data_IF_178567898240
#
_entry.id   IF_178567898240
#
_cell.length_a   1.000
_cell.length_b   1.000
_cell.length_c   1.000
_cell.angle_alpha   90.00
_cell.angle_beta   90.00
_cell.angle_gamma   90.00
#
_symmetry.space_group_name_H-M   'P 1'
#
loop_
_entity.id
_entity.type
_entity.pdbx_description
1 polymer ?
#
# COMPACT_ATOMS: atom_id res chain seq x y z
N UNK A 1 -0.79 24.21 5.17
CA UNK A 1 -0.52 22.37 5.68
C UNK A 1 0.71 22.09 4.68
N UNK A 2 1.85 21.86 5.51
CA UNK A 2 3.17 21.23 4.47
C UNK A 2 2.66 19.96 3.74
N UNK A 3 3.54 19.64 2.82
CA UNK A 3 3.39 18.56 1.65
C UNK A 3 3.29 17.22 2.48
N UNK A 4 4.05 17.40 3.79
CA UNK A 4 4.80 16.12 4.43
C UNK A 4 3.35 16.09 5.35
N UNK A 5 2.11 16.62 5.98
CA UNK A 5 1.42 16.65 6.80
C UNK A 5 0.28 15.99 5.57
N UNK A 6 0.03 16.43 4.39
CA UNK A 6 -1.11 16.15 3.35
C UNK A 6 -1.18 14.93 2.96
N UNK A 7 0.68 14.11 2.67
CA UNK A 7 0.92 13.03 2.41
C UNK A 7 0.83 11.95 3.66
N UNK A 8 1.04 12.23 4.85
CA UNK A 8 0.35 11.51 5.67
C UNK A 8 -1.35 11.29 6.68
N UNK A 9 -1.51 12.18 5.82
CA UNK A 9 -3.07 12.05 6.08
C UNK A 9 -3.32 11.66 5.18
N UNK A 10 -2.93 11.21 3.93
CA UNK A 10 -3.33 10.80 2.50
C UNK A 10 -3.04 8.91 3.06
N UNK A 11 -1.69 9.16 3.30
CA UNK A 11 -1.21 6.99 4.11
C UNK A 11 -2.10 6.72 4.98
N UNK A 12 -2.28 7.63 5.77
CA UNK A 12 -3.24 7.04 7.32
C UNK A 12 -4.60 6.54 6.54
N UNK A 13 -5.26 7.67 5.82
CA UNK A 13 -6.50 6.92 4.98
C UNK A 13 -6.31 5.45 4.10
N UNK A 14 -5.01 5.48 3.72
CA UNK A 14 -5.17 4.56 2.55
C UNK A 14 -4.74 3.19 3.68
N UNK A 15 -4.13 2.89 4.29
CA UNK A 15 -3.91 2.26 5.71
C UNK A 15 -4.94 1.44 6.02
N UNK A 16 -6.21 2.56 6.08
CA UNK A 16 -7.89 2.36 6.72
C UNK A 16 -8.19 1.58 5.82
N UNK A 17 -7.89 1.72 4.54
CA UNK A 17 -9.09 1.81 3.21
C UNK A 17 -8.53 -0.41 3.55
N UNK A 18 -6.91 0.07 3.17
CA UNK A 18 -6.62 -1.84 2.98
C UNK A 18 -7.01 -2.45 4.50
N UNK A 19 -6.73 -2.20 5.33
CA UNK A 19 -6.76 -2.80 6.80
C UNK A 19 -8.16 -3.22 7.31
N UNK A 20 -8.92 -1.74 6.73
CA UNK A 20 -10.26 -1.62 7.63
C UNK A 20 -11.58 -2.16 6.63
N UNK A 21 -11.43 -1.86 5.24
CA UNK A 21 -12.34 -2.07 4.19
C UNK A 21 -13.08 -0.93 4.18
N UNK A 22 -12.58 0.62 4.59
CA UNK A 22 -12.61 1.69 4.59
C UNK A 22 -12.79 2.74 3.08
N UNK A 23 -13.74 1.57 2.15
CA UNK A 23 -13.55 2.16 0.79
C UNK A 23 -14.27 3.52 0.59
N UNK A 24 -15.43 3.58 1.58
CA UNK A 24 -15.66 5.30 1.82
C UNK A 24 -14.92 6.31 1.65
N UNK A 25 -13.54 6.08 1.57
CA UNK A 25 -12.30 6.88 1.77
C UNK A 25 -11.41 6.71 0.81
N UNK A 26 -12.16 5.75 -0.74
CA UNK A 26 -11.19 5.31 -1.40
C UNK A 26 -11.35 6.91 -2.53
N UNK A 27 -12.44 7.86 -2.51
CA UNK A 27 -12.71 9.21 -3.44
C UNK A 27 -11.66 10.37 -2.64
N UNK A 28 -10.96 9.94 -1.58
CA UNK A 28 -10.41 11.31 -0.84
C UNK A 28 -8.50 10.61 -0.96
N UNK A 29 -8.65 9.64 -1.89
CA UNK A 29 -7.11 9.22 -1.94
C UNK A 29 -6.44 8.76 -3.35
N UNK A 30 -7.62 8.63 -4.28
CA UNK A 30 -7.24 8.12 -5.66
C UNK A 30 -8.26 9.25 -6.49
N UNK A 31 -7.27 9.00 -7.55
CA UNK A 31 -7.25 10.32 -8.79
C UNK A 31 -8.06 9.51 -9.49
N UNK A 32 -9.77 9.51 -10.13
CA UNK A 32 -10.62 9.02 -11.08
C UNK A 32 -9.94 8.07 -11.78
N UNK A 33 -8.73 7.97 -12.15
CA UNK A 33 -8.25 7.63 -13.04
C UNK A 33 -6.51 6.96 -12.49
N UNK A 34 -6.50 5.99 -12.06
CA UNK A 34 -5.02 5.83 -11.28
C UNK A 34 -4.35 5.07 -12.72
N UNK A 35 -2.82 5.49 -12.49
CA UNK A 35 -1.68 4.89 -13.37
C UNK A 35 -1.05 3.68 -12.39
N UNK A 36 -1.17 2.12 -13.18
CA UNK A 36 -0.30 1.52 -11.99
C UNK A 36 0.56 1.05 -12.83
N UNK A 37 1.94 0.78 -12.44
CA UNK A 37 3.39 0.42 -13.41
C UNK A 37 3.80 -1.42 -12.50
N UNK A 38 3.66 -2.35 -12.53
CA UNK A 38 3.57 -3.75 -12.11
C UNK A 38 4.22 -4.98 -12.55
N UNK A 39 4.55 -6.07 -12.14
CA UNK A 39 5.11 -7.19 -13.04
C UNK A 39 4.23 -7.54 -13.90
N UNK A 40 2.89 -7.90 -13.99
CA UNK A 40 1.72 -7.67 -14.88
C UNK A 40 1.71 -6.92 -16.12
N UNK A 41 2.64 -5.77 -16.44
CA UNK A 41 3.01 -4.42 -16.84
C UNK A 41 2.06 -3.21 -16.30
N UNK A 42 1.93 -2.25 -17.65
CA UNK A 42 0.85 -0.99 -16.97
C UNK A 42 -0.43 -0.99 -17.26
N UNK A 43 -0.74 -0.43 -16.74
CA UNK A 43 -1.97 -0.18 -16.96
C UNK A 43 -3.38 1.19 -16.08
N UNK A 44 -4.01 1.70 -16.75
CA UNK A 44 -5.12 2.54 -15.79
C UNK A 44 -6.29 2.09 -15.68
N UNK A 45 -6.61 2.13 -14.55
CA UNK A 45 -7.67 1.97 -14.20
C UNK A 45 -8.35 2.94 -13.38
N UNK A 46 -9.84 2.70 -13.14
CA UNK A 46 -10.62 4.17 -12.58
C UNK A 46 -10.50 3.67 -11.08
N UNK A 47 -10.82 4.38 -10.37
CA UNK A 47 -10.49 4.32 -8.71
C UNK A 47 -11.73 3.67 -8.36
N UNK A 48 -13.19 3.21 -8.82
CA UNK A 48 -13.58 2.08 -8.49
C UNK A 48 -13.27 1.33 -8.91
N UNK A 49 -12.81 0.64 -10.19
CA UNK A 49 -12.57 -0.47 -10.57
C UNK A 49 -10.83 -0.87 -9.37
N UNK A 50 -10.39 -0.50 -8.97
CA UNK A 50 -9.43 -0.05 -8.21
C UNK A 50 -9.71 -0.84 -6.64
N UNK A 51 -10.92 -0.62 -6.39
CA UNK A 51 -11.67 0.08 -4.94
C UNK A 51 -12.68 -1.93 -5.16
N UNK A 52 -12.49 -2.25 -6.17
CA UNK A 52 -13.33 -3.51 -6.11
C UNK A 52 -12.08 -4.50 -6.14
N UNK A 53 -10.98 -4.11 -6.73
CA UNK A 53 -9.92 -5.28 -6.72
C UNK A 53 -9.58 -5.10 -5.05
N UNK A 54 -8.98 -4.16 -4.66
CA UNK A 54 -8.68 -3.75 -2.91
C UNK A 54 -9.83 -4.92 -1.97
N UNK A 55 -11.38 -4.71 -2.51
CA UNK A 55 -12.64 -5.65 -1.85
C UNK A 55 -12.26 -7.35 -1.97
N UNK A 56 -11.82 -7.09 -3.29
CA UNK A 56 -11.41 -8.84 -3.71
C UNK A 56 -10.11 -9.34 -3.19
N UNK A 57 -8.83 -8.88 -3.03
CA UNK A 57 -8.02 -9.07 -2.51
C UNK A 57 -8.54 -9.19 -0.59
N UNK A 58 -8.69 -8.66 -0.31
CA UNK A 58 -9.32 -8.68 1.39
C UNK A 58 -10.10 -9.85 1.23
N UNK A 59 -11.59 -10.04 0.56
CA UNK A 59 -12.31 -11.50 0.16
C UNK A 59 -11.68 -12.84 0.73
N UNK A 60 -10.52 -12.59 -0.20
CA UNK A 60 -9.40 -13.83 -0.60
C UNK A 60 -8.47 -13.82 0.68
N UNK A 61 -8.21 -12.97 1.27
CA UNK A 61 -7.33 -12.85 2.08
C UNK A 61 -7.68 -12.08 3.27
N UNK A 62 -8.90 -12.55 4.28
CA UNK A 62 -9.47 -11.43 5.45
C UNK A 62 -8.31 -11.11 5.99
N UNK A 63 -7.36 -11.47 6.41
CA UNK A 63 -6.24 -10.70 7.43
C UNK A 63 -5.52 -10.80 6.64
N UNK A 64 -5.32 -10.49 5.53
CA UNK A 64 -3.87 -9.69 4.95
C UNK A 64 -3.90 -8.31 5.59
N UNK A 65 -2.25 -8.04 5.46
CA UNK A 65 -1.77 -6.70 6.12
C UNK A 65 -0.70 -6.30 5.50
N UNK A 66 -0.32 -5.01 5.67
CA UNK A 66 0.32 -5.06 4.72
C UNK A 66 1.78 -3.79 5.73
N UNK A 67 2.41 -4.77 5.79
CA UNK A 67 3.52 -4.12 7.25
C UNK A 67 4.87 -3.21 6.65
N UNK A 68 4.84 -1.85 6.67
CA UNK A 68 5.87 -1.19 6.49
C UNK A 68 6.91 -1.34 7.44
N UNK A 69 8.09 -1.32 6.50
CA UNK A 69 9.36 -0.90 7.40
C UNK A 69 10.09 0.44 7.39
N UNK A 70 9.83 0.72 6.27
CA UNK A 70 10.66 2.07 5.98
C UNK A 70 9.77 2.76 4.65
N UNK A 71 9.94 3.80 5.07
CA UNK A 71 9.16 4.71 4.20
C UNK A 71 9.84 6.32 4.26
N UNK A 72 9.52 6.91 2.95
CA UNK A 72 9.74 8.96 2.48
C UNK A 72 9.20 9.33 1.86
N UNK A 73 8.63 10.52 2.32
CA UNK A 73 7.90 11.40 1.96
C UNK A 73 8.87 12.49 1.19
N UNK A 74 8.53 12.81 0.00
CA UNK A 74 9.43 14.29 -0.62
C UNK A 74 8.72 15.10 -1.64
N UNK A 75 8.20 16.14 -1.18
CA UNK A 75 7.07 16.94 -2.31
C UNK A 75 5.93 15.88 -2.94
N UNK A 76 5.53 15.64 -3.89
CA UNK A 76 4.56 15.32 -4.41
C UNK A 76 5.14 13.58 -4.54
N UNK A 77 5.86 12.62 -4.10
CA UNK A 77 6.35 11.51 -4.02
C UNK A 77 6.79 11.01 -2.32
N UNK A 78 6.27 9.66 -2.66
CA UNK A 78 5.81 8.48 -1.54
C UNK A 78 7.11 7.72 -1.64
N UNK A 79 7.85 6.69 -1.03
CA UNK A 79 8.55 5.68 -0.99
C UNK A 79 8.11 4.81 0.01
N UNK A 80 7.77 3.61 -0.48
CA UNK A 80 7.32 2.22 0.93
C UNK A 80 8.48 1.06 0.69
N UNK A 81 9.10 0.71 1.74
CA UNK A 81 9.19 -0.63 1.72
C UNK A 81 8.85 -1.37 2.66
N UNK A 82 7.90 -2.89 2.30
CA UNK A 82 6.82 -3.25 3.09
C UNK A 82 6.83 -4.55 2.63
N UNK A 83 5.79 -5.40 2.96
CA UNK A 83 5.34 -7.08 3.26
C UNK A 83 3.93 -7.05 3.17
N UNK A 84 3.33 -7.63 1.96
CA UNK A 84 2.19 -8.77 2.38
C UNK A 84 2.21 -9.98 2.91
N UNK A 85 1.79 -9.86 4.46
CA UNK A 85 1.32 -10.71 5.25
C UNK A 85 -0.08 -11.09 5.62
N UNK A 86 -0.16 -12.56 5.51
CA UNK A 86 -1.61 -13.20 4.90
C UNK A 86 -1.57 -14.48 5.55
N UNK A 87 -3.01 -15.44 5.79
CA UNK A 87 -2.79 -16.60 6.00
C UNK A 87 -3.26 -17.39 5.25
N UNK A 88 -2.66 -18.11 4.42
CA UNK A 88 -3.54 -19.24 3.24
C UNK A 88 -4.48 -19.70 3.36
N UNK A 89 -5.54 -19.88 3.19
CA UNK A 89 -7.00 -19.95 3.54
C UNK A 89 -7.22 -21.82 3.50
N UNK A 90 -6.94 -22.39 2.20
CA UNK A 90 -6.37 -23.56 2.28
C UNK A 90 -5.29 -24.41 3.14
N UNK A 91 -3.95 -24.08 3.22
CA UNK A 91 -3.44 -24.70 4.01
C UNK A 91 -2.88 -24.47 5.64
N UNK A 92 -3.20 -23.23 5.68
CA UNK A 92 -2.87 -22.05 6.97
C UNK A 92 -1.87 -21.75 7.23
N UNK A 93 -0.96 -21.69 6.31
CA UNK A 93 0.03 -21.52 6.45
C UNK A 93 0.21 -19.52 5.97
N UNK A 94 1.11 -19.28 6.99
CA UNK A 94 1.83 -17.98 6.77
C UNK A 94 2.09 -17.26 5.62
N UNK A 95 2.12 -16.46 4.70
CA UNK A 95 2.11 -16.43 3.61
C UNK A 95 3.01 -15.05 3.80
N UNK A 96 4.20 -14.66 3.16
CA UNK A 96 4.57 -12.93 2.66
C UNK A 96 4.98 -13.14 1.82
N UNK A 97 5.22 -11.52 0.97
CA UNK A 97 5.66 -11.30 -0.30
C UNK A 97 6.20 -9.84 0.00
N UNK A 98 7.31 -10.09 -0.14
CA UNK A 98 8.44 -8.49 0.22
C UNK A 98 8.15 -7.52 -0.74
N UNK A 99 7.97 -6.03 -0.90
CA UNK A 99 8.27 -5.33 -2.32
C UNK A 99 8.56 -3.80 -1.50
N UNK A 100 8.29 -3.02 -2.83
CA UNK A 100 8.93 -1.54 -2.44
C UNK A 100 7.83 -1.05 -3.53
N UNK A 101 7.27 0.24 -3.21
CA UNK A 101 6.39 0.95 -4.01
C UNK A 101 6.58 2.71 -4.23
N UNK A 102 7.06 2.95 -5.26
CA UNK A 102 6.39 4.71 -5.10
C UNK A 102 5.35 4.84 -5.61
N UNK A 103 4.99 6.29 -5.24
CA UNK A 103 3.60 7.12 -5.44
C UNK A 103 3.82 8.09 -5.95
N UNK A 104 3.60 8.92 -7.00
CA UNK A 104 2.67 10.04 -7.59
C UNK A 104 2.03 10.39 -6.64
N UNK A 105 1.76 11.66 -5.94
CA UNK A 105 0.45 12.34 -6.02
C UNK A 105 0.65 13.66 -6.33
N UNK A 106 -1.05 13.97 -7.15
CA UNK A 106 -1.39 14.98 -7.30
C UNK A 106 -2.84 16.03 -6.66
N UNK A 107 -3.10 16.85 -6.26
CA UNK A 107 -3.91 17.41 -5.53
C UNK A 107 -4.28 16.61 -4.62
N UNK A 108 -3.03 16.10 -3.86
CA UNK A 108 -3.37 15.60 -2.44
C UNK A 108 -3.92 13.64 -2.81
N UNK A 109 -4.01 13.87 -4.34
CA UNK A 109 -4.73 12.26 -4.79
C UNK A 109 -3.38 11.23 -5.09
N UNK A 110 -3.52 9.82 -4.73
CA UNK A 110 -2.95 8.62 -5.81
C UNK A 110 -2.65 9.08 -7.15
N UNK A 111 -1.81 9.19 -8.14
CA UNK A 111 -1.95 9.54 -9.35
C UNK A 111 -1.34 8.28 -10.17
N UNK A 112 -0.42 7.86 -9.79
CA UNK A 112 0.38 6.93 -10.15
C UNK A 112 1.36 6.15 -9.28
N UNK A 113 1.52 4.71 -9.37
CA UNK A 113 2.53 4.03 -8.49
C UNK A 113 3.05 3.07 -9.43
N UNK A 114 4.55 2.68 -9.08
CA UNK A 114 5.20 1.69 -9.59
C UNK A 114 5.36 0.85 -8.20
N UNK A 115 5.36 -0.42 -8.79
CA UNK A 115 5.32 -1.29 -7.72
C UNK A 115 6.44 -2.79 -7.91
N UNK A 116 6.88 -2.73 -7.25
CA UNK A 116 7.94 -3.71 -7.34
C UNK A 116 7.79 -5.06 -6.63
N UNK A 117 7.62 -6.47 -6.56
CA UNK A 117 7.46 -7.13 -6.01
C UNK A 117 8.73 -8.35 -6.21
N UNK A 118 9.42 -8.78 -4.70
CA UNK A 118 10.42 -10.00 -4.57
C UNK A 118 9.41 -11.04 -5.16
N UNK A 119 10.04 -11.89 -5.36
CA UNK A 119 9.35 -13.71 -5.54
C UNK A 119 8.23 -14.00 -4.32
N UNK A 120 7.47 -14.38 -4.67
CA UNK A 120 6.66 -15.14 -3.55
C UNK A 120 6.88 -15.99 -2.49
N UNK A 121 6.73 -15.87 -1.25
CA UNK A 121 7.45 -16.13 0.31
C UNK A 121 8.86 -15.53 0.66
N UNK A 122 8.45 -14.02 -0.58
CA UNK A 122 9.88 -13.35 0.26
C UNK A 122 9.63 -12.39 1.09
N UNK A 123 10.95 -12.30 1.82
CA UNK A 123 10.51 -11.53 3.42
C UNK A 123 11.81 -10.36 3.68
N UNK A 124 11.61 -9.57 4.17
CA UNK A 124 12.82 -8.78 4.23
C UNK A 124 13.08 -8.84 5.74
N UNK A 125 14.51 -8.62 6.51
CA UNK A 125 15.20 -9.20 7.50
C UNK A 125 15.09 -8.77 8.65
N UNK A 126 14.21 -7.50 8.30
CA UNK A 126 13.93 -6.09 9.99
C UNK A 126 13.18 -7.44 10.43
N UNK A 127 13.86 -7.38 11.90
CA UNK A 127 13.01 -8.19 12.93
C UNK A 127 11.97 -6.97 13.67
N UNK A 128 11.87 -5.44 13.33
CA UNK A 128 10.76 -4.88 13.41
C UNK A 128 10.39 -3.71 12.78
N UNK A 129 8.41 -3.93 12.43
CA UNK A 129 8.07 -2.95 11.43
C UNK A 129 7.59 -1.74 11.97
N UNK A 130 7.31 -0.77 11.12
CA UNK A 130 6.86 0.77 11.56
C UNK A 130 5.41 0.10 12.41
N UNK A 131 5.10 0.68 13.62
CA UNK A 131 3.34 0.50 13.96
C UNK A 131 2.72 0.94 12.59
N UNK A 132 2.51 1.88 12.30
CA UNK A 132 1.44 2.31 11.01
C UNK A 132 2.53 2.77 9.83
N UNK A 133 1.80 2.83 8.64
CA UNK A 133 2.43 3.14 7.67
C UNK A 133 3.57 4.50 7.45
N UNK A 134 2.87 5.67 8.30
CA UNK A 134 3.60 6.75 8.56
C UNK A 134 4.44 7.12 9.79
N UNK A 135 4.52 6.26 10.52
CA UNK A 135 4.80 6.32 11.55
C UNK A 135 6.81 6.20 11.46
N UNK A 136 7.39 7.39 12.77
CA UNK A 136 8.77 6.31 11.97
C UNK A 136 9.14 5.39 12.24
N UNK A 137 10.10 5.16 10.88
CA UNK A 137 10.99 4.01 11.05
C UNK A 137 11.56 3.78 12.24
N UNK A 138 11.44 2.30 13.02
CA UNK A 138 12.41 1.80 14.23
C UNK A 138 13.82 2.13 14.24
N UNK A 139 14.02 2.26 15.44
CA UNK A 139 15.70 2.65 15.76
C UNK A 139 16.57 1.41 15.69
N UNK A 140 17.27 0.79 14.87
CA UNK A 140 18.15 -0.27 14.40
C UNK A 140 19.28 -0.25 15.53
#
# INVERSE_FOLDING_TARGET
MSEETTLRDLFDRWERIWHEGRYDLIPQCVQPNYIRHHEAGDRTVTREAYAAEIAKTRQERPDIRIVVYDHTFHGDRAWFRFEFKWTDANTRENRTRAGMQSYRIENGKLAETWLMLQPPGSAWTDAVSQEHWTSPPPIK
#
